data_IF_914549306324
#
_entry.id   IF_914549306324
#
_cell.length_a   1.000
_cell.length_b   1.000
_cell.length_c   1.000
_cell.angle_alpha   90.00
_cell.angle_beta   90.00
_cell.angle_gamma   90.00
#
_symmetry.space_group_name_H-M   'P 1'
#
loop_
_entity.id
_entity.type
_entity.pdbx_description
1 polymer ?
#
# COMPACT_ATOMS: atom_id res chain seq x y z
N UNK A 1 4.49 -5.63 19.03
CA UNK A 1 3.34 -6.94 19.91
C UNK A 1 3.79 -7.56 20.31
N UNK A 2 3.22 -7.83 21.88
CA UNK A 2 3.79 -9.62 22.56
C UNK A 2 2.34 -10.19 22.26
N UNK A 3 1.76 -9.58 21.40
CA UNK A 3 -0.09 -10.63 21.60
C UNK A 3 -0.57 -10.47 20.24
N UNK A 4 -1.03 -11.42 19.30
CA UNK A 4 -1.96 -11.74 18.43
C UNK A 4 -3.38 -11.89 18.60
N UNK A 5 -4.55 -11.28 18.00
CA UNK A 5 -5.74 -11.98 18.76
C UNK A 5 -5.91 -12.19 16.93
N UNK A 6 -7.19 -13.39 16.84
CA UNK A 6 -7.75 -13.36 15.62
C UNK A 6 -8.99 -13.72 15.66
N UNK A 7 -10.17 -13.73 14.96
CA UNK A 7 -11.06 -13.78 15.49
C UNK A 7 -12.07 -14.19 14.27
N UNK A 8 -12.23 -13.17 13.09
CA UNK A 8 -13.15 -14.08 12.08
C UNK A 8 -12.12 -14.99 11.01
N UNK A 9 -10.86 -15.28 11.61
CA UNK A 9 -10.34 -16.83 11.08
C UNK A 9 -10.59 -17.74 11.43
N UNK A 10 -11.06 -17.67 12.90
CA UNK A 10 -11.37 -18.81 13.53
C UNK A 10 -12.42 -19.07 13.27
N UNK A 11 -13.60 -18.30 12.74
CA UNK A 11 -14.64 -18.33 12.68
C UNK A 11 -14.59 -19.20 11.16
N UNK A 12 -14.21 -18.76 10.21
CA UNK A 12 -14.00 -19.05 8.99
C UNK A 12 -13.50 -20.85 8.46
N UNK A 13 -11.89 -21.12 9.43
CA UNK A 13 -10.97 -21.82 9.11
C UNK A 13 -11.03 -22.76 10.71
N UNK A 14 -12.06 -22.16 11.68
CA UNK A 14 -11.53 -23.19 12.78
C UNK A 14 -10.33 -23.11 13.91
N UNK A 15 -9.64 -23.22 14.75
CA UNK A 15 -8.76 -23.51 15.77
C UNK A 15 -7.84 -23.94 14.91
N UNK A 16 -7.54 -24.95 13.92
CA UNK A 16 -6.58 -24.85 13.14
C UNK A 16 -5.88 -23.91 12.31
N UNK A 17 -6.53 -22.77 12.51
CA UNK A 17 -5.48 -21.48 11.97
C UNK A 17 -4.56 -20.95 12.73
N UNK A 18 -4.73 -21.58 14.03
CA UNK A 18 -3.28 -21.12 14.96
C UNK A 18 -2.28 -22.16 14.66
N UNK A 19 -2.28 -23.12 14.16
CA UNK A 19 -1.23 -24.49 13.84
C UNK A 19 -0.62 -23.08 12.40
N UNK A 20 -1.36 -23.20 11.10
CA UNK A 20 -0.99 -22.03 10.21
C UNK A 20 -0.69 -21.41 10.57
N UNK A 21 -0.95 -20.66 11.59
CA UNK A 21 -0.22 -19.24 11.59
C UNK A 21 1.40 -19.31 12.17
N UNK A 22 0.83 -20.81 13.35
CA UNK A 22 2.59 -20.56 13.78
C UNK A 22 3.89 -21.46 13.01
N UNK A 23 2.84 -22.23 11.92
CA UNK A 23 3.97 -22.64 10.38
C UNK A 23 4.83 -21.34 9.92
N UNK A 24 3.44 -20.77 9.02
CA UNK A 24 3.44 -19.83 8.56
C UNK A 24 4.87 -18.66 9.20
N UNK A 25 4.61 -17.79 10.81
CA UNK A 25 5.43 -17.36 11.47
C UNK A 25 7.40 -18.18 11.66
N UNK A 26 7.22 -19.51 11.55
CA UNK A 26 8.54 -20.21 11.45
C UNK A 26 8.99 -20.40 10.15
N UNK A 27 8.19 -20.56 9.02
CA UNK A 27 8.84 -19.94 7.48
C UNK A 27 9.25 -18.71 7.73
N UNK A 28 8.62 -18.33 7.74
CA UNK A 28 9.23 -16.56 8.02
C UNK A 28 10.53 -16.13 8.31
N UNK A 29 10.45 -16.74 9.53
CA UNK A 29 11.90 -16.58 10.66
C UNK A 29 12.96 -17.58 10.22
N UNK A 30 12.46 -18.59 9.47
CA UNK A 30 14.05 -19.68 8.99
C UNK A 30 14.22 -18.41 7.27
N UNK A 31 13.14 -17.88 6.58
CA UNK A 31 13.86 -17.26 5.94
C UNK A 31 14.16 -16.03 5.96
N UNK A 32 14.32 -15.14 6.70
CA UNK A 32 14.87 -13.92 7.39
C UNK A 32 16.03 -14.43 8.39
N UNK A 33 16.54 -15.57 8.70
CA UNK A 33 17.41 -15.59 9.46
C UNK A 33 17.46 -15.55 11.00
N UNK A 34 16.03 -15.36 11.43
CA UNK A 34 15.81 -14.99 12.77
C UNK A 34 15.90 -16.44 13.73
N UNK A 35 16.15 -16.30 14.58
CA UNK A 35 16.48 -17.43 15.62
C UNK A 35 15.34 -17.52 16.96
N UNK A 36 15.30 -16.27 17.68
CA UNK A 36 13.90 -16.02 18.51
C UNK A 36 13.13 -15.01 18.24
N UNK A 37 11.94 -15.68 18.80
CA UNK A 37 11.00 -14.50 18.22
C UNK A 37 10.79 -13.25 19.34
N UNK A 38 11.48 -13.57 19.96
CA UNK A 38 12.32 -12.12 21.01
C UNK A 38 12.45 -11.07 20.08
N UNK A 39 12.94 -11.56 18.92
CA UNK A 39 13.61 -10.83 18.20
C UNK A 39 12.94 -9.81 17.08
N UNK A 40 11.70 -10.24 16.98
CA UNK A 40 10.53 -9.66 16.42
C UNK A 40 10.07 -8.86 17.43
N UNK A 41 10.21 -8.59 17.94
CA UNK A 41 9.43 -7.75 19.84
C UNK A 41 9.73 -5.95 19.41
N UNK A 42 9.29 -5.90 19.00
CA UNK A 42 9.77 -4.23 19.09
C UNK A 42 10.52 -3.63 17.65
N UNK A 43 10.61 -4.97 17.05
CA UNK A 43 11.58 -4.33 15.90
C UNK A 43 11.16 -3.25 15.16
N UNK A 44 9.94 -2.86 14.47
CA UNK A 44 9.53 -1.82 13.98
C UNK A 44 9.21 -0.66 14.88
N UNK A 45 9.43 -0.37 16.30
CA UNK A 45 9.13 0.83 17.13
C UNK A 45 9.93 1.83 16.63
N UNK A 46 11.29 1.25 16.01
CA UNK A 46 12.44 2.64 15.65
C UNK A 46 12.25 3.18 14.21
N UNK A 47 11.07 2.59 13.66
CA UNK A 47 10.69 2.67 12.22
C UNK A 47 9.19 3.83 12.43
N UNK A 48 8.86 4.36 13.64
CA UNK A 48 7.65 5.32 14.19
C UNK A 48 8.43 6.40 14.11
N UNK A 49 7.47 7.01 13.74
CA UNK A 49 7.61 9.15 13.71
C UNK A 49 6.68 8.96 14.49
N UNK A 50 7.00 10.26 15.28
CA UNK A 50 5.55 11.19 15.90
C UNK A 50 5.18 12.25 14.82
N UNK A 51 3.75 12.24 14.95
CA UNK A 51 2.49 13.21 14.27
C UNK A 51 3.71 14.31 14.03
N UNK A 52 4.59 15.11 14.67
CA UNK A 52 5.12 16.53 14.63
C UNK A 52 6.46 16.26 13.80
N UNK A 53 7.13 14.78 13.56
CA UNK A 53 8.23 14.50 12.84
C UNK A 53 8.10 14.04 11.19
N UNK A 54 6.50 14.05 11.03
CA UNK A 54 6.16 14.15 9.70
C UNK A 54 5.95 14.68 8.68
N UNK A 55 6.77 15.02 7.72
CA UNK A 55 7.00 15.68 6.60
C UNK A 55 5.46 16.07 6.11
N UNK A 56 5.08 16.93 6.31
CA UNK A 56 3.75 17.06 5.76
C UNK A 56 3.51 18.02 4.29
N UNK A 57 5.04 18.90 4.23
CA UNK A 57 5.07 19.51 3.63
C UNK A 57 5.09 19.06 1.76
N UNK A 58 5.67 17.75 1.85
CA UNK A 58 6.46 17.17 0.43
C UNK A 58 5.24 15.63 0.37
N UNK A 59 4.50 15.49 -0.98
CA UNK A 59 4.30 14.76 -1.46
C UNK A 59 5.06 13.24 -2.04
N UNK A 60 4.36 12.58 -2.63
CA UNK A 60 4.55 12.11 -3.40
C UNK A 60 3.09 11.36 -4.29
N UNK A 61 3.51 11.32 -5.83
CA UNK A 61 2.37 11.26 -7.07
C UNK A 61 2.97 9.98 -7.38
N UNK A 62 1.73 9.59 -7.93
CA UNK A 62 1.73 8.55 -8.76
C UNK A 62 2.34 8.62 -9.97
N UNK A 63 3.11 8.08 -10.77
CA UNK A 63 3.54 8.20 -12.08
C UNK A 63 3.01 7.01 -13.24
N UNK A 64 2.48 7.33 -14.29
CA UNK A 64 2.02 6.66 -15.30
C UNK A 64 2.68 6.21 -16.36
N UNK A 65 3.45 4.95 -16.37
CA UNK A 65 3.76 4.44 -18.12
C UNK A 65 2.65 4.13 -18.85
N UNK A 66 2.61 5.36 -19.89
CA UNK A 66 1.15 4.88 -21.10
C UNK A 66 1.57 3.41 -21.78
N UNK A 67 2.85 3.02 -21.92
CA UNK A 67 3.43 2.17 -23.26
C UNK A 67 2.67 0.63 -22.22
N UNK A 68 2.78 0.35 -20.57
CA UNK A 68 1.96 -0.75 -20.13
C UNK A 68 0.63 -0.44 -19.94
N UNK A 69 -0.08 0.33 -20.15
CA UNK A 69 -1.21 0.64 -19.55
C UNK A 69 -2.52 0.30 -20.33
N UNK A 70 -2.93 -0.38 -20.21
CA UNK A 70 -4.14 -1.20 -21.00
C UNK A 70 -5.54 0.07 -21.19
N UNK A 71 -5.32 0.81 -20.42
CA UNK A 71 -6.98 1.86 -20.43
C UNK A 71 -7.89 0.94 -19.59
N UNK A 72 -7.66 0.29 -19.04
CA UNK A 72 -8.85 -0.52 -18.36
C UNK A 72 -9.48 0.14 -17.48
N UNK A 73 -9.41 1.82 -16.45
CA UNK A 73 -10.06 2.44 -16.30
C UNK A 73 -10.47 2.21 -14.27
N UNK A 74 -9.20 0.86 -13.94
CA UNK A 74 -9.56 0.25 -12.52
C UNK A 74 -8.95 1.82 -11.70
N UNK A 75 -7.87 2.28 -11.88
CA UNK A 75 -7.57 3.59 -11.34
C UNK A 75 -8.25 4.73 -10.84
N UNK A 76 -9.24 4.99 -12.29
CA UNK A 76 -9.95 5.92 -12.12
C UNK A 76 -11.35 5.90 -11.43
N UNK A 77 -11.90 4.81 -11.84
CA UNK A 77 -12.84 3.72 -10.63
C UNK A 77 -12.34 4.14 -8.89
N UNK A 78 -11.46 3.93 -8.85
CA UNK A 78 -10.78 3.75 -7.32
C UNK A 78 -10.29 5.31 -6.91
N UNK A 79 -10.23 5.89 -7.72
CA UNK A 79 -10.02 7.15 -7.18
C UNK A 79 -11.18 8.08 -7.67
N UNK A 80 -12.17 7.77 -7.93
CA UNK A 80 -13.09 8.18 -7.91
C UNK A 80 -13.88 7.84 -7.11
N UNK A 81 -13.91 6.56 -6.09
CA UNK A 81 -14.90 5.66 -5.03
C UNK A 81 -14.28 6.46 -3.75
N UNK A 82 -12.66 6.71 -3.55
CA UNK A 82 -11.53 7.20 -2.76
C UNK A 82 -12.08 8.58 -2.47
N UNK A 83 -13.04 9.01 -3.23
CA UNK A 83 -13.15 10.65 -3.00
C UNK A 83 -12.87 11.94 -3.88
N UNK A 84 -11.54 11.58 -3.99
CA UNK A 84 -10.38 12.18 -4.71
C UNK A 84 -10.62 12.94 -5.99
N UNK A 85 -11.01 12.11 -7.38
CA UNK A 85 -11.23 12.40 -8.48
C UNK A 85 -10.44 12.98 -9.45
N UNK A 86 -9.11 12.26 -9.12
CA UNK A 86 -8.25 12.73 -9.47
C UNK A 86 -7.11 12.62 -10.36
N UNK A 87 -8.46 11.16 -11.38
CA UNK A 87 -7.95 10.80 -12.40
C UNK A 87 -8.95 10.85 -13.78
N UNK A 88 -8.49 11.05 -14.70
CA UNK A 88 -9.13 11.55 -16.30
C UNK A 88 -8.81 10.66 -16.76
N UNK A 89 -9.27 10.37 -17.98
CA UNK A 89 -8.89 9.70 -19.17
C UNK A 89 -9.26 10.82 -20.52
N UNK A 90 -7.83 10.52 -21.10
CA UNK A 90 -7.93 11.00 -22.41
C UNK A 90 -8.65 10.34 -23.76
N UNK A 91 -8.70 10.90 -24.87
CA UNK A 91 -9.08 10.73 -25.89
C UNK A 91 -8.86 8.81 -26.14
N UNK A 92 -7.70 9.03 -26.25
CA UNK A 92 -6.63 7.33 -26.21
C UNK A 92 -7.04 6.72 -25.19
N UNK A 93 -8.11 6.76 -24.28
CA UNK A 93 -8.14 5.92 -23.15
C UNK A 93 -6.94 5.80 -22.25
N UNK A 94 -5.98 6.60 -22.28
CA UNK A 94 -4.94 7.00 -21.35
C UNK A 94 -5.68 7.95 -19.88
N UNK A 95 -5.44 7.28 -18.55
CA UNK A 95 -5.41 7.91 -17.79
C UNK A 95 -4.29 9.10 -17.26
N UNK A 96 -4.99 10.42 -17.43
CA UNK A 96 -3.54 11.49 -16.70
C UNK A 96 -4.31 12.14 -15.28
N UNK A 97 -3.07 12.53 -14.17
CA UNK A 97 -3.51 12.80 -13.24
C UNK A 97 -3.49 14.45 -13.03
N UNK A 98 -4.44 14.52 -12.09
CA UNK A 98 -4.67 15.85 -11.92
C UNK A 98 -4.17 16.07 -10.63
N UNK A 99 -2.87 16.96 -11.00
CA UNK A 99 -2.07 16.69 -9.28
C UNK A 99 -2.62 18.10 -8.64
N UNK A 100 -2.91 18.78 -8.84
CA UNK A 100 -3.81 19.69 -7.54
C UNK A 100 -4.80 19.05 -6.87
N UNK A 101 -5.92 17.86 -7.41
CA UNK A 101 -6.70 16.94 -6.87
C UNK A 101 -6.19 15.49 -6.13
N UNK A 102 -4.94 15.34 -6.39
CA UNK A 102 -3.94 13.70 -6.20
C UNK A 102 -3.96 14.55 -4.67
N UNK A 103 -3.94 13.64 -4.12
CA UNK A 103 -3.04 13.47 -2.51
C UNK A 103 -2.27 12.70 -2.37
N UNK A 104 -1.66 11.54 -3.14
CA UNK A 104 -0.69 10.49 -3.07
C UNK A 104 -0.97 9.43 -2.21
N UNK A 105 -2.19 8.95 -2.26
CA UNK A 105 -2.97 7.88 -1.43
C UNK A 105 -2.13 6.21 -2.09
N UNK A 106 -1.76 6.29 -3.54
CA UNK A 106 -1.23 5.40 -4.09
C UNK A 106 -2.52 3.85 -4.34
N UNK A 107 -3.67 4.34 -3.83
CA UNK A 107 -5.03 3.31 -4.32
C UNK A 107 -4.98 2.84 -5.90
N UNK A 108 -4.16 3.84 -6.53
CA UNK A 108 -3.78 3.43 -8.47
C UNK A 108 -3.24 2.60 -8.45
N UNK A 109 -2.12 2.95 -8.07
CA UNK A 109 -1.18 1.73 -7.90
C UNK A 109 -1.45 0.38 -7.65
N UNK A 110 -1.72 0.15 -6.68
CA UNK A 110 -2.34 -1.85 -6.23
C UNK A 110 -3.70 -1.76 -6.70
N UNK A 111 -4.28 -0.99 -7.54
CA UNK A 111 -5.06 -1.72 -8.77
C UNK A 111 -5.08 -1.73 -9.84
N UNK A 112 -3.46 -1.63 -10.04
CA UNK A 112 -3.34 -1.24 -11.27
C UNK A 112 -2.97 -3.15 -11.95
N UNK A 113 -3.99 -3.50 -12.91
CA UNK A 113 -3.23 -5.10 -12.96
C UNK A 113 -1.93 -5.38 -13.56
N UNK A 114 -1.62 -4.25 -14.48
CA UNK A 114 -0.51 -4.31 -15.52
C UNK A 114 0.84 -3.43 -14.88
N UNK A 115 0.81 -3.10 -13.60
CA UNK A 115 1.93 -2.20 -13.18
C UNK A 115 2.36 -1.21 -13.62
N UNK A 116 1.64 -0.58 -14.16
CA UNK A 116 1.47 0.81 -15.25
C UNK A 116 1.74 2.07 -14.39
N UNK A 117 1.51 1.91 -13.10
CA UNK A 117 1.13 3.07 -12.20
C UNK A 117 2.53 2.58 -10.95
N UNK A 118 3.30 3.58 -10.85
CA UNK A 118 4.31 3.42 -9.85
C UNK A 118 4.09 4.55 -9.15
N UNK A 119 5.13 5.00 -8.03
CA UNK A 119 5.39 6.05 -7.25
C UNK A 119 6.36 6.62 -8.02
N UNK A 120 6.23 8.11 -7.56
CA UNK A 120 7.79 9.08 -7.77
C UNK A 120 8.55 9.55 -6.86
N UNK A 121 9.77 10.28 -7.03
CA UNK A 121 10.12 10.90 -5.90
C UNK A 121 9.46 11.91 -5.34
N UNK A 122 9.50 12.31 -4.36
CA UNK A 122 8.72 13.04 -3.52
C UNK A 122 9.17 14.53 -4.05
N UNK A 123 7.69 15.27 -4.20
CA UNK A 123 7.39 16.46 -4.83
C UNK A 123 7.04 17.59 -3.79
N UNK A 124 7.46 18.42 -3.54
CA UNK A 124 7.31 19.42 -2.74
C UNK A 124 5.44 20.08 -2.97
N UNK A 125 4.99 20.37 -2.17
CA UNK A 125 3.47 20.48 -2.40
C UNK A 125 3.79 22.07 -2.65
N UNK A 126 3.67 22.12 -3.89
CA UNK A 126 3.31 23.67 -4.15
C UNK A 126 1.99 24.46 -3.64
N UNK A 127 2.21 25.59 -3.23
CA UNK A 127 1.04 26.31 -1.98
C UNK A 127 0.60 26.95 -2.76
#
# INVERSE_FOLDING_TARGET
CCNVQVCTSVMQFGYRIIDDLISGLQAYMASHGISQLSDLVGEKIKDFSLASELDRETMVFPKINRELCIGCGRCSISCYDGGHQAIIFDETRKPKILGQKCVGCHLCVHVCPTGAISSTNRIMKIK
#
